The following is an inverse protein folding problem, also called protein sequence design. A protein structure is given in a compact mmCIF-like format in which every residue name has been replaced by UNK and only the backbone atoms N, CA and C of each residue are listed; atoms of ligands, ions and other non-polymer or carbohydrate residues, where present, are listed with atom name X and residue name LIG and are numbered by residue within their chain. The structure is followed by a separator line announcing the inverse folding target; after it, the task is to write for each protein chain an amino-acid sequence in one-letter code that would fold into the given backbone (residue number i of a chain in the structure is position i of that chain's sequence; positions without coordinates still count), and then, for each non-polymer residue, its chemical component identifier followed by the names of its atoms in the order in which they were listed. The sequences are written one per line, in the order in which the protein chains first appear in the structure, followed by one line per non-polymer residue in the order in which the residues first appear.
data_IF_313424686220
#
_entry.id   IF_313424686220
#
_cell.length_a   1.000
_cell.length_b   1.000
_cell.length_c   1.000
_cell.angle_alpha   90.00
_cell.angle_beta   90.00
_cell.angle_gamma   90.00
#
_symmetry.space_group_name_H-M   'P 1'
#
loop_
_entity.id
_entity.type
_entity.pdbx_description
1 polymer ?
#
# COMPACT_ATOMS: atom_id res chain seq x y z
N UNK A 1 22.22 -41.73 -11.99
CA UNK A 1 22.41 -40.61 -13.06
C UNK A 1 21.07 -40.50 -12.98
N UNK A 2 19.98 -41.57 -12.98
CA UNK A 2 18.57 -41.63 -13.09
C UNK A 2 18.16 -40.66 -12.17
N UNK A 3 18.02 -40.77 -10.48
CA UNK A 3 17.42 -40.01 -9.64
C UNK A 3 17.59 -38.16 -9.71
N UNK A 4 18.61 -38.24 -10.05
CA UNK A 4 18.86 -36.43 -10.38
C UNK A 4 18.49 -35.74 -11.44
N UNK A 5 17.67 -36.88 -12.77
CA UNK A 5 17.12 -36.58 -13.77
C UNK A 5 15.82 -36.34 -13.75
N UNK A 6 15.19 -37.31 -12.83
CA UNK A 6 13.58 -37.48 -12.27
C UNK A 6 13.65 -36.33 -11.72
N UNK A 7 14.72 -35.58 -10.53
CA UNK A 7 13.75 -34.78 -9.74
C UNK A 7 14.19 -33.54 -10.21
N UNK A 8 15.03 -33.21 -11.42
CA UNK A 8 15.42 -32.06 -12.33
C UNK A 8 13.72 -31.88 -12.92
N UNK A 9 12.96 -33.42 -13.85
CA UNK A 9 12.47 -33.23 -14.49
C UNK A 9 10.51 -33.42 -13.31
N UNK A 10 10.82 -33.48 -11.98
CA UNK A 10 9.74 -32.88 -11.22
C UNK A 10 9.77 -31.57 -10.58
N UNK A 11 10.85 -31.09 -10.65
CA UNK A 11 11.02 -29.49 -10.28
C UNK A 11 10.91 -28.89 -11.38
N UNK A 12 11.35 -29.05 -12.66
CA UNK A 12 10.30 -28.47 -14.32
C UNK A 12 8.69 -28.61 -13.93
N UNK A 13 8.36 -29.93 -13.73
CA UNK A 13 6.77 -29.69 -13.78
C UNK A 13 5.77 -29.12 -12.64
N UNK A 14 6.61 -29.07 -11.45
CA UNK A 14 6.04 -27.97 -10.93
C UNK A 14 6.11 -26.86 -10.64
N UNK A 15 7.13 -26.33 -11.26
CA UNK A 15 7.51 -25.03 -12.07
C UNK A 15 6.14 -24.63 -12.56
N UNK A 16 6.46 -25.43 -13.89
CA UNK A 16 5.36 -25.39 -14.88
C UNK A 16 3.54 -25.22 -14.61
N UNK A 17 3.72 -26.13 -13.65
CA UNK A 17 2.03 -26.07 -12.90
C UNK A 17 1.74 -24.49 -11.77
N UNK A 18 2.69 -24.05 -11.25
CA UNK A 18 3.04 -23.12 -10.50
C UNK A 18 2.92 -21.64 -11.88
N UNK A 19 3.29 -21.80 -12.93
CA UNK A 19 3.50 -20.06 -13.54
C UNK A 19 2.13 -20.64 -14.31
N UNK A 20 1.68 -21.91 -14.55
CA UNK A 20 0.27 -21.84 -14.99
C UNK A 20 -0.65 -21.71 -14.05
N UNK A 21 -0.57 -21.54 -13.47
CA UNK A 21 -1.84 -21.28 -11.85
C UNK A 21 -2.45 -19.58 -11.91
N UNK A 22 -0.95 -19.16 -11.89
CA UNK A 22 -0.06 -18.19 -11.39
C UNK A 22 -0.48 -17.10 -12.82
N UNK A 23 -0.73 -17.48 -13.85
CA UNK A 23 -0.87 -16.81 -15.31
C UNK A 23 -2.27 -16.95 -15.17
N UNK A 24 -3.01 -18.00 -14.71
CA UNK A 24 -4.17 -18.16 -14.83
C UNK A 24 -5.43 -17.59 -13.95
N UNK A 25 -4.47 -17.39 -12.41
CA UNK A 25 -5.36 -15.78 -11.67
C UNK A 25 -5.14 -15.08 -11.74
N UNK A 26 -3.85 -14.78 -12.82
CA UNK A 26 -3.67 -13.40 -13.48
C UNK A 26 -4.59 -12.87 -14.43
N UNK A 27 -5.07 -13.95 -15.60
CA UNK A 27 -6.15 -13.71 -16.95
C UNK A 27 -7.35 -13.52 -16.08
N UNK A 28 -7.50 -13.98 -14.65
CA UNK A 28 -8.90 -14.12 -14.05
C UNK A 28 -9.05 -12.92 -13.70
N UNK A 29 -8.01 -11.93 -12.64
CA UNK A 29 -7.96 -10.74 -11.80
C UNK A 29 -8.08 -9.59 -13.28
N UNK A 30 -7.32 -9.61 -14.47
CA UNK A 30 -6.69 -8.65 -15.05
C UNK A 30 -8.44 -8.10 -16.24
N UNK A 31 -8.16 -9.82 -16.78
CA UNK A 31 -9.03 -9.95 -18.19
C UNK A 31 -10.73 -9.76 -17.83
N UNK A 32 -10.51 -11.49 -17.30
CA UNK A 32 -11.96 -11.73 -16.99
C UNK A 32 -12.99 -10.90 -16.01
N UNK A 33 -12.38 -10.51 -14.95
CA UNK A 33 -13.26 -9.40 -13.87
C UNK A 33 -13.58 -8.51 -15.04
N UNK A 34 -12.77 -7.62 -15.27
CA UNK A 34 -12.47 -6.39 -15.69
C UNK A 34 -13.69 -5.94 -17.46
N UNK A 35 -13.57 -7.35 -17.71
CA UNK A 35 -13.71 -7.25 -19.60
C UNK A 35 -15.14 -7.99 -19.58
N UNK A 36 -15.53 -9.24 -18.90
CA UNK A 36 -16.44 -9.92 -19.38
C UNK A 36 -17.37 -9.84 -17.47
N UNK A 37 -16.88 -10.11 -16.47
CA UNK A 37 -17.55 -10.02 -15.11
C UNK A 37 -18.40 -8.69 -14.81
N UNK A 38 -17.50 -7.26 -15.31
CA UNK A 38 -17.96 -6.29 -14.88
C UNK A 38 -19.30 -5.74 -15.86
N UNK A 39 -19.31 -5.86 -17.24
CA UNK A 39 -20.22 -4.90 -17.89
C UNK A 39 -21.28 -6.41 -17.78
N UNK A 40 -21.37 -7.59 -17.75
CA UNK A 40 -22.31 -8.62 -17.23
C UNK A 40 -23.26 -7.86 -16.21
N UNK A 41 -22.35 -7.52 -14.85
CA UNK A 41 -23.23 -6.78 -13.85
C UNK A 41 -23.56 -6.04 -13.66
N UNK A 42 -23.05 -5.15 -14.59
CA UNK A 42 -23.28 -3.96 -14.46
C UNK A 42 -22.54 -3.10 -13.37
N UNK A 43 -21.18 -3.71 -13.19
CA UNK A 43 -20.56 -2.96 -11.75
C UNK A 43 -20.07 -1.18 -12.33
N UNK A 44 -20.20 -0.39 -11.75
CA UNK A 44 -19.90 0.94 -11.70
C UNK A 44 -18.41 1.15 -11.70
N UNK A 45 -17.45 1.33 -12.66
CA UNK A 45 -16.60 1.27 -12.37
C UNK A 45 -16.10 2.59 -11.70
N UNK A 46 -14.69 2.35 -10.74
CA UNK A 46 -14.22 3.60 -10.26
C UNK A 46 -13.74 4.53 -10.21
N UNK A 47 -14.11 5.43 -9.85
CA UNK A 47 -13.09 7.16 -10.43
C UNK A 47 -11.83 6.83 -10.72
N UNK A 48 -11.10 7.17 -12.45
CA UNK A 48 -10.42 6.92 -13.02
C UNK A 48 -9.28 7.91 -12.10
N UNK A 49 -10.07 9.03 -11.90
CA UNK A 49 -8.55 10.10 -11.39
C UNK A 49 -8.19 9.53 -9.83
N UNK A 50 -8.33 8.65 -9.45
CA UNK A 50 -7.35 7.66 -8.43
C UNK A 50 -6.35 7.64 -8.58
N UNK A 51 -6.24 7.37 -10.01
CA UNK A 51 -4.92 7.18 -10.60
C UNK A 51 -3.90 8.40 -10.45
N UNK A 52 -4.32 9.31 -10.27
CA UNK A 52 -3.26 10.90 -10.22
C UNK A 52 -2.83 11.11 -8.86
N UNK A 53 -3.86 10.37 -7.77
CA UNK A 53 -3.34 10.95 -6.65
C UNK A 53 -1.94 11.19 -6.17
N UNK A 54 -1.14 9.95 -6.45
CA UNK A 54 0.26 10.21 -6.04
C UNK A 54 1.43 11.17 -6.82
N UNK A 55 0.45 10.88 -8.57
CA UNK A 55 0.81 12.31 -9.07
C UNK A 55 1.15 13.52 -8.98
N UNK A 56 -0.14 14.29 -8.36
CA UNK A 56 -0.47 15.03 -8.15
C UNK A 56 0.07 15.39 -6.82
N UNK A 57 0.41 15.11 -5.92
CA UNK A 57 1.05 14.81 -4.21
C UNK A 57 2.13 14.72 -4.57
N UNK A 58 3.08 14.35 -5.50
CA UNK A 58 4.70 14.69 -5.58
C UNK A 58 5.06 15.86 -6.47
N UNK A 59 3.80 16.15 -7.59
CA UNK A 59 3.52 17.70 -8.05
C UNK A 59 3.78 18.83 -7.00
N UNK A 60 2.38 18.49 -6.16
CA UNK A 60 2.37 19.31 -4.83
C UNK A 60 3.36 19.42 -3.87
N UNK A 61 4.25 18.58 -3.88
CA UNK A 61 5.45 18.54 -3.09
C UNK A 61 6.60 19.17 -4.10
N UNK A 62 6.58 18.85 -5.20
CA UNK A 62 7.82 20.10 -5.89
C UNK A 62 6.94 21.47 -6.03
N UNK A 63 6.18 21.76 -5.87
CA UNK A 63 5.00 22.64 -5.94
C UNK A 63 5.65 23.85 -4.77
N UNK A 64 5.77 23.12 -3.98
CA UNK A 64 6.41 23.71 -2.45
C UNK A 64 7.61 23.66 -2.13
N UNK A 65 8.67 22.72 -2.83
CA UNK A 65 9.72 23.11 -2.81
C UNK A 65 10.74 24.06 -4.01
N UNK A 66 9.75 24.27 -4.75
CA UNK A 66 9.81 25.23 -5.97
C UNK A 66 8.75 25.57 -6.20
N UNK A 67 8.46 26.86 -5.98
CA UNK A 67 7.14 27.75 -5.85
C UNK A 67 7.44 29.07 -7.33
N UNK A 68 8.61 28.57 -8.11
CA UNK A 68 8.99 29.34 -9.12
C UNK A 68 9.69 28.11 -10.46
N UNK A 69 9.92 27.38 -10.00
CA UNK A 69 10.35 26.38 -10.48
C UNK A 69 9.75 25.73 -12.02
N UNK A 70 8.56 26.64 -12.16
CA UNK A 70 7.70 25.65 -13.54
C UNK A 70 7.84 27.34 -14.57
N UNK A 71 7.68 26.89 -15.84
CA UNK A 71 7.42 27.19 -17.09
C UNK A 71 5.70 28.24 -16.88
N UNK A 72 5.74 29.09 -17.77
CA UNK A 72 4.01 29.36 -17.75
C UNK A 72 3.49 28.27 -18.63
N UNK A 73 3.77 27.48 -19.60
CA UNK A 73 3.29 26.23 -20.03
C UNK A 73 3.00 25.44 -19.67
N UNK A 74 3.77 25.22 -18.68
CA UNK A 74 3.64 24.05 -17.31
C UNK A 74 2.37 24.29 -17.05
N UNK A 75 2.84 25.32 -15.89
CA UNK A 75 1.87 26.34 -14.70
C UNK A 75 0.23 26.10 -15.56
N UNK A 76 0.07 26.43 -16.62
CA UNK A 76 -1.00 26.52 -17.62
C UNK A 76 -1.53 24.97 -17.44
N UNK A 77 -0.69 24.21 -17.99
CA UNK A 77 -1.34 22.46 -18.28
C UNK A 77 -1.57 22.37 -16.64
N UNK A 78 -1.08 22.32 -15.66
CA UNK A 78 -1.33 21.66 -14.10
C UNK A 78 -2.66 22.42 -13.47
N UNK A 79 -2.57 23.83 -14.35
CA UNK A 79 -4.12 24.58 -13.75
C UNK A 79 -5.13 24.34 -14.43
N UNK A 80 -5.01 23.95 -15.70
CA UNK A 80 -6.25 23.26 -17.04
C UNK A 80 -6.44 21.61 -16.27
N UNK A 81 -5.74 21.23 -15.76
CA UNK A 81 -5.70 19.57 -15.41
C UNK A 81 -6.43 19.54 -14.16
N UNK A 82 -6.17 19.96 -13.05
CA UNK A 82 -6.01 20.12 -11.79
C UNK A 82 -7.11 21.23 -10.91
N UNK A 83 -8.15 20.88 -10.15
CA UNK A 83 -8.54 21.27 -9.05
C UNK A 83 -7.96 22.68 -8.63
N UNK A 84 -7.09 22.28 -8.30
CA UNK A 84 -5.63 23.03 -7.19
C UNK A 84 -4.90 23.01 -8.40
N UNK A 85 -5.30 25.04 -8.23
CA UNK A 85 -3.67 25.45 -9.03
C UNK A 85 -2.50 25.35 -8.47
N UNK A 86 -1.33 25.34 -9.53
CA UNK A 86 0.23 25.10 -8.74
C UNK A 86 0.53 26.01 -7.71
N UNK A 87 0.03 27.51 -8.12
CA UNK A 87 0.38 28.51 -6.94
C UNK A 87 -0.60 27.69 -5.22
N UNK A 88 -1.64 27.29 -5.21
CA UNK A 88 -2.44 26.84 -4.73
C UNK A 88 -1.74 25.94 -3.74
N UNK A 89 -0.81 25.01 -4.79
CA UNK A 89 -0.80 23.40 -4.68
C UNK A 89 0.41 23.62 -3.09
N UNK A 90 1.22 24.79 -2.73
CA UNK A 90 1.77 24.70 -1.86
C UNK A 90 1.38 25.14 -0.20
N UNK A 91 0.39 25.53 -0.86
CA UNK A 91 -0.42 26.12 0.68
C UNK A 91 -1.25 24.85 1.54
N UNK A 92 -1.98 24.03 0.39
CA UNK A 92 -2.57 22.77 0.68
C UNK A 92 -1.87 21.60 0.52
N UNK A 93 -0.16 21.52 0.45
CA UNK A 93 0.22 20.27 0.23
C UNK A 93 0.20 19.84 1.93
N UNK A 94 -0.33 18.55 2.35
CA UNK A 94 -0.02 17.76 3.50
C UNK A 94 0.77 16.88 3.02
N UNK A 95 2.29 16.72 3.63
CA UNK A 95 2.95 15.46 3.41
C UNK A 95 2.38 14.35 3.19
N UNK A 96 1.67 14.14 4.01
CA UNK A 96 0.75 12.24 4.75
C UNK A 96 -0.67 12.35 3.63
N UNK A 97 -1.35 13.31 3.32
CA UNK A 97 -2.72 13.47 3.05
C UNK A 97 -2.88 14.17 1.55
N UNK A 98 -3.34 13.49 0.41
CA UNK A 98 -3.55 14.32 -0.67
C UNK A 98 -4.63 14.65 -1.09
N UNK A 99 -6.18 14.55 -0.16
CA UNK A 99 -6.87 15.13 -0.51
C UNK A 99 -7.00 16.62 -0.56
N UNK A 100 -6.46 17.27 0.51
CA UNK A 100 -6.49 18.77 -0.40
C UNK A 100 -6.19 19.18 -1.42
N UNK A 101 -5.16 18.70 -2.14
CA UNK A 101 -4.32 18.49 -3.28
C UNK A 101 -5.29 18.19 -4.47
N UNK A 102 -6.10 17.09 -4.41
CA UNK A 102 -6.87 16.56 -5.58
C UNK A 102 -8.49 16.21 -5.32
N UNK A 103 -8.84 15.56 -3.81
CA UNK A 103 -10.33 15.56 -3.86
C UNK A 103 -10.78 14.59 -4.23
N UNK A 104 -9.95 13.70 -5.20
CA UNK A 104 -10.42 12.43 -6.53
C UNK A 104 -11.17 13.29 -7.48
N UNK A 105 -11.11 14.75 -7.61
CA UNK A 105 -11.98 15.77 -8.32
C UNK A 105 -10.68 16.45 -9.40
N UNK A 106 -10.77 16.07 -10.79
CA UNK A 106 -9.97 16.72 -11.80
C UNK A 106 -10.90 17.49 -12.31
N UNK A 107 -10.28 18.69 -12.93
CA UNK A 107 -10.69 19.78 -13.47
C UNK A 107 -11.20 19.19 -15.05
N UNK A 108 -9.96 19.14 -15.59
CA UNK A 108 -10.03 18.06 -17.25
C UNK A 108 -9.54 17.04 -17.11
N UNK A 109 -9.80 15.62 -17.36
CA UNK A 109 -9.51 14.51 -17.14
C UNK A 109 -8.57 14.09 -18.66
N UNK A 110 -9.13 15.33 -19.20
CA UNK A 110 -9.06 14.91 -20.86
C UNK A 110 -7.30 15.31 -21.30
N UNK A 111 -7.01 16.10 -20.56
CA UNK A 111 -5.42 16.58 -20.21
C UNK A 111 -4.07 15.93 -19.72
N UNK A 112 -4.84 14.65 -19.22
CA UNK A 112 -4.28 13.65 -18.45
C UNK A 112 -2.84 13.09 -19.34
N UNK A 113 -2.47 13.32 -20.84
CA UNK A 113 -1.43 12.92 -21.52
C UNK A 113 -0.13 14.23 -21.38
N UNK A 114 -0.82 15.49 -21.42
CA UNK A 114 -0.37 16.63 -21.35
C UNK A 114 0.15 16.77 -19.79
N UNK A 115 -0.27 16.82 -18.68
CA UNK A 115 -0.10 16.53 -17.74
C UNK A 115 0.74 16.04 -17.29
N UNK A 116 0.80 14.19 -17.67
CA UNK A 116 2.17 13.47 -17.42
C UNK A 116 3.46 12.91 -18.04
N UNK A 117 3.12 14.37 -18.98
CA UNK A 117 4.72 15.12 -19.85
C UNK A 117 5.04 15.96 -18.80
N UNK A 118 4.33 16.85 -18.34
CA UNK A 118 4.89 17.44 -17.62
C UNK A 118 4.87 17.51 -16.06
N UNK A 119 4.67 16.29 -15.65
CA UNK A 119 4.97 15.88 -14.26
C UNK A 119 6.10 14.86 -15.02
N UNK A 120 6.37 14.02 -15.87
CA UNK A 120 7.74 13.61 -15.69
C UNK A 120 8.95 14.92 -16.02
N UNK A 121 8.42 15.57 -16.72
CA UNK A 121 9.77 16.77 -17.24
C UNK A 121 9.99 17.42 -15.69
N UNK A 122 9.08 18.10 -14.96
CA UNK A 122 9.43 17.95 -13.35
C UNK A 122 10.15 17.25 -12.65
N UNK A 123 9.52 16.02 -12.51
CA UNK A 123 10.15 14.99 -11.92
C UNK A 123 11.74 14.72 -12.25
N UNK A 124 11.61 14.60 -13.81
CA UNK A 124 13.57 14.95 -13.99
C UNK A 124 14.19 16.47 -13.51
N UNK A 125 13.75 17.08 -13.45
CA UNK A 125 14.05 18.16 -12.75
C UNK A 125 14.45 18.17 -11.34
N UNK A 126 13.41 17.98 -10.68
CA UNK A 126 13.34 17.76 -9.05
C UNK A 126 13.04 16.45 -8.69
N UNK A 127 13.78 15.64 -9.00
CA UNK A 127 13.86 13.78 -8.46
C UNK A 127 13.93 13.99 -7.19
N UNK A 128 14.63 14.77 -5.97
CA UNK A 128 14.51 14.88 -5.03
C UNK A 128 12.73 15.38 -4.35
N UNK A 129 12.14 16.45 -4.65
CA UNK A 129 11.29 16.77 -4.46
C UNK A 129 10.09 15.32 -4.42
N UNK A 130 10.19 14.82 -6.15
CA UNK A 130 9.45 13.89 -6.21
C UNK A 130 9.70 12.43 -5.09
N UNK A 131 10.68 11.96 -4.89
CA UNK A 131 11.09 11.30 -3.94
C UNK A 131 10.53 11.52 -2.80
N UNK A 132 10.89 12.79 -1.87
CA UNK A 132 10.62 12.83 -1.00
C UNK A 132 8.89 13.31 -0.88
N UNK A 133 8.21 13.28 -2.05
CA UNK A 133 6.63 13.58 -1.84
C UNK A 133 6.11 12.00 -1.58
N UNK A 134 6.62 11.08 -2.79
CA UNK A 134 6.19 9.48 -3.07
C UNK A 134 6.57 9.05 -1.34
N UNK A 135 7.51 9.25 -0.78
CA UNK A 135 7.83 8.24 0.52
C UNK A 135 6.81 9.15 1.31
N UNK A 136 6.98 10.63 1.93
CA UNK A 136 5.93 11.41 2.40
C UNK A 136 4.41 10.33 2.85
N UNK A 137 3.96 10.16 1.26
CA UNK A 137 3.04 10.22 1.08
C UNK A 137 2.67 8.34 1.86
N UNK A 138 3.66 7.59 1.70
CA UNK A 138 3.52 6.33 1.72
C UNK A 138 4.27 5.75 2.95
N UNK A 139 4.46 7.12 3.52
CA UNK A 139 5.02 6.86 5.06
C UNK A 139 3.95 6.09 5.61
N UNK A 140 2.95 5.84 5.68
CA UNK A 140 1.72 5.00 6.75
C UNK A 140 2.18 3.76 6.49
N UNK A 141 2.83 3.36 5.11
CA UNK A 141 3.21 1.57 4.96
C UNK A 141 4.90 1.21 6.00
N UNK A 142 5.78 2.42 6.56
CA UNK A 142 6.83 1.86 7.07
C UNK A 142 7.15 2.78 8.32
N UNK A 143 5.86 4.05 8.14
CA UNK A 143 6.49 4.55 9.67
C UNK A 143 6.15 3.70 10.88
N UNK A 144 6.84 3.58 12.08
CA UNK A 144 6.56 3.13 13.56
C UNK A 144 5.98 4.17 14.29
N UNK A 145 6.20 5.87 13.95
CA UNK A 145 5.99 7.17 14.80
C UNK A 145 4.77 7.67 14.44
N UNK A 146 4.31 8.32 15.34
CA UNK A 146 2.88 9.20 14.84
C UNK A 146 2.88 9.80 13.88
N UNK A 147 1.73 10.44 13.22
CA UNK A 147 1.14 11.47 12.42
C UNK A 147 0.26 12.42 12.86
N UNK A 148 0.23 13.83 12.49
CA UNK A 148 -0.82 15.01 13.24
C UNK A 148 -1.99 14.35 12.14
N UNK A 149 -2.94 14.64 12.49
CA UNK A 149 -4.86 14.77 12.25
C UNK A 149 -4.43 15.62 10.95
N UNK A 150 -4.09 16.80 11.56
CA UNK A 150 -4.51 17.95 10.72
C UNK A 150 -3.80 18.90 10.16
N UNK A 151 -3.14 19.28 10.99
CA UNK A 151 -2.24 20.40 10.52
C UNK A 151 -0.02 19.84 10.86
N UNK A 152 0.46 20.13 9.80
CA UNK A 152 1.93 19.79 10.03
C UNK A 152 2.37 20.13 11.54
N UNK A 153 2.85 19.54 12.37
CA UNK A 153 3.74 19.69 13.94
C UNK A 153 5.16 19.30 13.34
N UNK A 154 6.22 19.97 14.00
CA UNK A 154 7.57 19.17 14.28
C UNK A 154 7.26 17.75 15.21
N UNK A 155 8.49 17.63 15.49
CA UNK A 155 8.33 15.78 15.75
C UNK A 155 8.49 16.03 17.43
N UNK A 156 8.45 17.05 17.72
CA UNK A 156 8.71 17.54 19.22
C UNK A 156 6.82 17.68 19.71
N UNK A 157 6.57 18.47 19.37
CA UNK A 157 5.03 18.66 19.52
C UNK A 157 4.11 17.60 19.31
N UNK A 158 4.57 17.04 17.78
CA UNK A 158 3.57 15.82 17.57
C UNK A 158 3.59 14.14 19.03
N UNK A 159 5.33 14.12 19.29
CA UNK A 159 5.43 13.65 20.45
C UNK A 159 4.44 13.60 21.92
N UNK A 160 4.02 14.87 21.90
CA UNK A 160 3.02 15.31 23.34
C UNK A 160 1.86 15.29 22.77
N UNK A 161 1.55 15.54 21.71
CA UNK A 161 0.34 16.18 21.26
C UNK A 161 -0.92 14.40 21.76
N UNK A 162 -1.96 14.60 22.36
CA UNK A 162 -2.71 13.64 22.61
C UNK A 162 -3.52 13.56 21.19
N UNK A 163 -3.73 14.13 20.34
CA UNK A 163 -4.39 13.87 19.00
C UNK A 163 -3.87 12.93 17.88
N UNK A 164 -2.61 13.10 17.70
CA UNK A 164 -2.14 12.57 16.69
C UNK A 164 -2.73 10.69 16.40
N UNK A 165 -1.99 10.35 15.21
CA UNK A 165 -2.59 9.10 14.82
C UNK A 165 -1.34 8.03 14.82
N UNK A 166 -1.71 6.88 15.98
CA UNK A 166 -0.37 5.70 15.51
C UNK A 166 -0.38 5.42 14.78
N UNK A 167 0.45 4.81 13.79
CA UNK A 167 0.71 4.07 12.35
C UNK A 167 0.36 2.64 12.81
N UNK A 168 -0.50 2.49 13.83
CA UNK A 168 -1.19 1.29 14.54
C UNK A 168 -2.76 0.01 13.27
N UNK A 169 -2.67 -0.65 13.24
CA UNK A 169 -3.92 -1.32 12.57
C UNK A 169 -5.18 -1.30 13.61
N UNK A 170 -6.15 -0.45 13.16
CA UNK A 170 -7.42 -0.12 13.25
C UNK A 170 -8.44 -0.55 12.66
N UNK A 171 -9.72 -1.08 13.68
CA UNK A 171 -10.84 -2.47 13.12
C UNK A 171 -11.81 -0.94 13.10
N UNK A 172 -12.22 -1.51 11.75
CA UNK A 172 -13.28 -0.63 11.27
C UNK A 172 -14.89 -0.85 11.95
N UNK A 173 -15.51 0.42 12.91
CA UNK A 173 -15.99 -0.05 13.34
C UNK A 173 -17.51 1.20 13.80
N UNK A 174 -17.33 2.40 12.11
CA UNK A 174 -18.18 3.03 12.30
C UNK A 174 -18.59 2.32 10.61
N UNK A 175 -20.18 2.07 10.59
CA UNK A 175 -20.81 1.43 9.37
C UNK A 175 -20.83 3.34 8.25
N UNK A 176 -20.32 3.10 7.61
CA UNK A 176 -20.63 3.88 6.30
C UNK A 176 -22.18 3.67 5.54
N UNK A 177 -22.34 4.72 5.24
CA UNK A 177 -24.07 4.46 4.80
C UNK A 177 -23.76 5.43 3.57
N UNK A 178 -23.36 4.30 2.67
CA UNK A 178 -23.70 4.94 0.99
C UNK A 178 -25.03 5.04 0.74
N UNK A 179 -25.32 6.52 -0.12
CA UNK A 179 -26.91 6.36 -0.52
C UNK A 179 -27.31 5.51 -1.46
N UNK A 180 -26.35 4.42 -1.90
CA UNK A 180 -27.03 3.16 -2.61
C UNK A 180 -27.57 2.59 -1.92
N UNK A 181 -26.72 2.48 -0.65
CA UNK A 181 -27.47 1.38 0.04
C UNK A 181 -28.52 1.57 1.32
N UNK A 182 -29.52 2.73 1.12
CA UNK A 182 -30.16 3.40 1.82
C UNK A 182 -31.88 2.41 1.52
N UNK A 183 -31.87 2.12 -0.11
CA UNK A 183 -32.81 1.28 -0.53
C UNK A 183 -32.82 -0.36 -0.47
N UNK A 184 -31.90 -0.59 0.06
CA UNK A 184 -31.68 -2.31 0.79
C UNK A 184 -32.57 -2.67 2.11
N UNK A 185 -33.24 -3.25 2.04
CA UNK A 185 -34.48 -3.11 3.07
C UNK A 185 -33.96 -3.54 4.73
N UNK A 186 -32.71 -4.30 4.36
CA UNK A 186 -31.92 -4.84 5.70
C UNK A 186 -30.71 -3.71 6.11
N UNK A 187 -30.64 -3.14 5.84
CA UNK A 187 -29.32 -1.17 5.86
C UNK A 187 -30.20 -0.82 7.27
N UNK A 188 -31.35 -0.93 7.87
CA UNK A 188 -31.49 -0.79 8.64
C UNK A 188 -30.04 -0.23 9.89
N UNK A 189 -29.87 1.06 10.44
CA UNK A 189 -28.91 1.08 11.10
C UNK A 189 -28.55 -0.39 12.62
N UNK A 190 -27.60 -0.51 12.35
CA UNK A 190 -27.29 -1.05 13.31
C UNK A 190 -27.19 -0.52 14.87
N UNK A 191 -28.11 0.49 15.31
CA UNK A 191 -28.27 1.36 15.81
C UNK A 191 -28.62 0.58 17.38
N UNK A 192 -29.01 -0.36 17.63
CA UNK A 192 -29.34 -1.44 18.38
C UNK A 192 -27.71 -1.60 19.65
N UNK A 193 -26.78 -1.89 18.20
CA UNK A 193 -25.29 -2.41 18.64
C UNK A 193 -24.09 -1.35 19.02
N UNK A 194 -24.60 -0.36 18.98
CA UNK A 194 -23.47 1.14 19.27
C UNK A 194 -22.99 0.65 20.59
N UNK A 195 -23.56 0.11 21.77
CA UNK A 195 -23.19 -0.03 23.07
C UNK A 195 -21.69 -1.52 23.04
N UNK A 196 -22.43 -2.25 22.33
CA UNK A 196 -21.54 -3.62 22.01
C UNK A 196 -20.06 -2.94 20.78
N UNK A 197 -20.45 -2.40 19.64
CA UNK A 197 -19.02 -1.84 19.22
C UNK A 197 -18.20 -0.84 20.05
N UNK A 198 -18.71 -0.09 20.92
CA UNK A 198 -18.38 0.71 21.68
C UNK A 198 -17.57 0.18 22.62
N UNK A 199 -17.98 -1.04 23.09
CA UNK A 199 -17.18 -2.07 24.31
C UNK A 199 -16.26 -2.85 23.76
N UNK A 200 -16.25 -3.62 22.32
CA UNK A 200 -15.43 -3.91 21.26
C UNK A 200 -14.34 -3.12 20.83
N UNK A 201 -14.75 -1.59 20.87
CA UNK A 201 -13.43 -0.15 20.80
C UNK A 201 -12.62 -0.28 21.83
N UNK A 202 -13.14 -0.29 22.78
CA UNK A 202 -12.28 -0.25 24.19
C UNK A 202 -11.91 -1.34 24.90
N UNK A 203 -11.93 -2.74 24.58
CA UNK A 203 -10.90 -3.76 24.96
C UNK A 203 -10.13 -3.62 23.37
N UNK A 204 -9.82 -3.29 22.46
CA UNK A 204 -9.07 -3.31 21.52
C UNK A 204 -8.40 -2.05 21.90
N UNK A 205 -8.71 -0.94 22.42
CA UNK A 205 -7.83 -0.03 23.08
C UNK A 205 -6.90 -0.24 23.89
N UNK A 206 -7.54 -0.87 24.60
CA UNK A 206 -7.03 -1.33 25.95
C UNK A 206 -5.76 -2.61 25.60
N UNK A 207 -6.12 -3.58 24.63
CA UNK A 207 -5.06 -4.63 24.51
C UNK A 207 -3.95 -3.82 23.40
N UNK A 208 -4.62 -3.01 22.47
CA UNK A 208 -3.19 -2.56 21.44
C UNK A 208 -2.22 -1.89 22.46
N UNK A 209 -2.48 -1.32 23.40
CA UNK A 209 -1.86 -0.64 24.43
C UNK A 209 -0.84 -1.33 25.51
N UNK A 210 -1.07 -2.67 25.32
CA UNK A 210 0.44 -3.68 25.86
C UNK A 210 1.30 -4.08 25.21
N UNK A 211 2.60 -3.72 25.89
CA UNK A 211 3.87 -3.59 25.21
C UNK A 211 4.29 -4.54 24.24
N UNK A 212 3.67 -5.73 23.90
CA UNK A 212 4.00 -6.95 23.06
C UNK A 212 3.32 -7.08 21.93
N UNK A 213 1.79 -7.12 22.45
CA UNK A 213 0.32 -6.64 21.45
C UNK A 213 0.44 -5.44 20.28
N UNK A 214 1.03 -4.17 21.04
CA UNK A 214 1.47 -3.56 20.22
C UNK A 214 2.23 -3.25 19.01
N UNK A 215 3.13 -3.80 19.55
CA UNK A 215 4.20 -4.64 18.45
C UNK A 215 3.64 -5.00 16.85
N UNK A 216 3.33 -5.85 17.23
CA UNK A 216 2.09 -6.91 16.58
C UNK A 216 1.38 -5.74 15.92
N UNK A 217 0.96 -5.08 16.59
CA UNK A 217 -0.37 -3.71 15.76
C UNK A 217 0.27 -2.40 14.96
N UNK A 218 1.66 -2.59 14.60
CA UNK A 218 2.09 -1.73 13.76
C UNK A 218 1.78 -2.25 12.30
N UNK A 219 1.44 -0.97 11.57
CA UNK A 219 1.33 -1.37 10.15
C UNK A 219 2.53 -1.87 9.28
N UNK A 220 3.43 -1.06 9.49
CA UNK A 220 5.04 -1.12 9.19
C UNK A 220 5.90 -2.53 9.38
N UNK A 221 5.19 -2.87 10.65
CA UNK A 221 5.61 -4.79 11.08
C UNK A 221 5.71 -5.25 10.40
N UNK A 222 4.23 -5.78 9.30
CA UNK A 222 3.58 -6.33 8.65
C UNK A 222 4.01 -6.11 7.15
N UNK A 223 4.14 -5.03 6.64
CA UNK A 223 3.87 -4.43 5.19
C UNK A 223 5.69 -4.25 5.18
N UNK A 224 6.44 -3.81 5.77
CA UNK A 224 7.26 -3.43 5.51
C UNK A 224 8.64 -4.26 6.19
N UNK A 225 9.10 -4.30 8.24
CA UNK A 225 9.87 -5.39 8.54
C UNK A 225 9.99 -6.41 8.05
N UNK A 226 8.69 -6.82 8.57
CA UNK A 226 8.73 -8.33 8.08
C UNK A 226 9.22 -8.94 6.62
N UNK A 227 8.38 -8.37 5.84
CA UNK A 227 8.93 -8.70 4.38
C UNK A 227 10.69 -8.24 3.83
N UNK A 228 10.92 -7.10 4.78
CA UNK A 228 12.36 -6.93 4.38
C UNK A 228 13.19 -7.33 5.33
N UNK A 229 12.59 -8.68 6.55
CA UNK A 229 13.53 -9.34 7.45
C UNK A 229 13.27 -10.46 6.25
N UNK A 230 12.56 -11.09 5.94
CA UNK A 230 12.42 -12.37 4.74
C UNK A 230 13.71 -12.15 3.63
N UNK A 231 13.84 -10.91 2.80
CA UNK A 231 14.48 -10.51 1.96
C UNK A 231 16.13 -10.97 2.36
N UNK A 232 16.76 -9.88 3.63
CA UNK A 232 17.65 -10.10 4.11
C UNK A 232 18.24 -11.53 4.51
N UNK A 233 17.27 -12.54 5.38
CA UNK A 233 17.53 -13.94 5.20
C UNK A 233 17.54 -14.62 3.69
N UNK A 234 17.28 -14.37 2.98
CA UNK A 234 17.25 -15.05 1.43
C UNK A 234 18.75 -14.51 0.94
N UNK A 235 18.87 -13.28 1.06
CA UNK A 235 20.10 -12.87 0.21
C UNK A 235 21.46 -12.96 1.48
N UNK A 236 21.26 -13.12 2.86
CA UNK A 236 22.41 -13.37 3.93
C UNK A 236 22.93 -14.93 3.42
N UNK A 237 21.78 -15.65 3.05
CA UNK A 237 21.69 -17.37 3.19
C UNK A 237 22.14 -17.78 1.67
N UNK A 238 21.76 -17.03 0.81
CA UNK A 238 21.74 -17.02 -0.97
C UNK A 238 21.76 -17.91 -1.30
N UNK A 239 20.02 -17.98 -1.28
CA UNK A 239 18.90 -18.68 -1.04
C UNK A 239 19.00 -18.39 -2.97
N UNK A 240 18.66 -19.96 -3.76
CA UNK A 240 18.33 -19.80 -5.08
C UNK A 240 17.45 -19.08 -5.37
N UNK A 241 17.38 -18.69 -7.02
CA UNK A 241 16.24 -17.86 -6.84
C UNK A 241 15.03 -18.73 -7.28
N UNK A 242 14.73 -19.88 -7.24
CA UNK A 242 13.62 -20.68 -7.02
C UNK A 242 13.01 -20.61 -5.84
N UNK A 243 13.73 -20.32 -4.54
CA UNK A 243 13.60 -20.25 -3.39
C UNK A 243 13.34 -18.95 -2.61
N UNK A 244 13.20 -17.87 -3.40
CA UNK A 244 13.07 -16.18 -2.95
C UNK A 244 11.73 -16.38 -3.81
N UNK A 245 11.41 -16.97 -5.05
CA UNK A 245 10.33 -16.62 -6.00
C UNK A 245 9.59 -17.05 -5.26
N UNK A 246 9.47 -18.27 -4.08
CA UNK A 246 8.09 -18.93 -3.38
C UNK A 246 7.38 -17.74 -2.92
N UNK A 247 8.28 -16.16 -2.61
CA UNK A 247 7.65 -15.38 -1.79
C UNK A 247 7.49 -14.49 -2.74
N UNK A 248 7.18 -14.20 -4.05
CA UNK A 248 7.09 -13.38 -4.98
C UNK A 248 5.40 -12.81 -4.50
N UNK A 249 4.54 -13.42 -4.82
CA UNK A 249 3.09 -13.13 -4.47
C UNK A 249 3.19 -12.54 -3.13
N UNK A 250 3.99 -12.38 -2.11
CA UNK A 250 3.95 -11.32 -0.88
C UNK A 250 4.64 -10.32 -1.56
N UNK A 251 5.82 -10.57 -2.18
CA UNK A 251 6.60 -8.88 -2.80
C UNK A 251 5.05 -7.90 -3.62
N UNK A 252 4.96 -8.94 -4.88
CA UNK A 252 3.96 -8.19 -5.35
C UNK A 252 2.84 -7.46 -4.70
N UNK A 253 1.97 -7.79 -3.90
CA UNK A 253 1.45 -7.48 -3.33
C UNK A 253 1.74 -6.32 -2.49
N UNK A 254 3.35 -6.02 -2.07
CA UNK A 254 3.46 -5.10 -1.17
C UNK A 254 3.86 -4.37 -2.22
N UNK A 255 4.24 -4.03 -3.21
CA UNK A 255 4.32 -3.42 -4.34
C UNK A 255 3.49 -2.43 -4.81
N UNK A 256 2.47 -3.35 -4.98
CA UNK A 256 0.62 -2.82 -5.30
C UNK A 256 -0.10 -1.94 -4.16
N UNK A 257 0.91 -2.37 -2.92
CA UNK A 257 0.86 -1.05 -1.86
C UNK A 257 1.02 0.30 -2.14
N UNK A 258 2.24 0.73 -2.86
CA UNK A 258 3.04 1.56 -2.93
C UNK A 258 2.48 2.49 -3.91
N UNK A 259 1.43 1.61 -4.90
CA UNK A 259 1.14 2.84 -5.90
C UNK A 259 -0.51 2.83 -5.68
N UNK A 260 -1.01 2.65 -4.04
CA UNK A 260 -2.30 2.81 -3.75
C UNK A 260 -1.51 4.19 -2.43
N UNK A 261 -2.24 5.17 -2.58
CA UNK A 261 -1.83 6.04 -1.97
C UNK A 261 -2.51 5.75 -0.29
N UNK A 262 -2.17 6.02 0.70
CA UNK A 262 -2.69 5.81 2.07
C UNK A 262 -2.43 7.12 2.89
N UNK A 263 -3.52 8.20 2.86
CA UNK A 263 -3.73 9.45 3.66
C UNK A 263 -3.59 8.28 5.25
N UNK A 264 -2.38 8.39 6.03
CA UNK A 264 -2.16 8.33 7.18
C UNK A 264 -3.52 8.88 8.69
N UNK A 265 -3.84 9.64 8.56
CA UNK A 265 -4.78 10.20 9.08
C UNK A 265 -6.39 9.67 8.64
N UNK A 266 -6.42 9.19 7.55
CA UNK A 266 -7.78 8.42 7.57
C UNK A 266 -7.80 7.30 8.07
N UNK A 267 -6.71 6.96 9.13
CA UNK A 267 -7.44 5.17 9.33
C UNK A 267 -8.77 5.39 10.48
N UNK A 268 -10.21 4.51 9.97
CA UNK A 268 -9.23 2.76 10.04
C UNK A 268 -9.06 2.44 8.17
N UNK A 269 -9.29 3.06 7.56
CA UNK A 269 -9.93 2.77 6.05
C UNK A 269 -8.25 2.30 5.53
N UNK A 270 -7.10 2.48 5.65
CA UNK A 270 -5.89 2.07 5.02
C UNK A 270 -5.61 0.37 5.74
N UNK A 271 -6.27 0.05 7.13
CA UNK A 271 -5.66 -0.98 7.16
C UNK A 271 -6.39 -2.10 6.50
N UNK A 272 -6.93 -2.10 5.93
CA UNK A 272 -7.79 -3.10 5.40
C UNK A 272 -7.14 -3.44 4.05
N UNK A 273 -6.47 -2.60 3.47
CA UNK A 273 -5.71 -3.05 2.45
C UNK A 273 -4.13 -3.87 2.96
N UNK A 274 -4.03 -3.89 3.51
CA UNK A 274 -2.98 -5.17 4.39
C UNK A 274 -3.24 -6.16 5.14
N UNK A 275 -4.40 -6.19 5.48
CA UNK A 275 -4.93 -7.70 5.98
C UNK A 275 -4.55 -8.79 5.38
N UNK A 276 -4.15 -8.78 4.17
CA UNK A 276 -3.91 -10.31 3.42
C UNK A 276 -2.57 -10.25 4.00
N UNK A 277 -1.79 -9.38 4.53
CA UNK A 277 -0.59 -9.52 4.95
C UNK A 277 -0.27 -10.04 6.11
N UNK A 278 -1.51 -10.22 7.07
CA UNK A 278 -1.22 -10.84 8.19
C UNK A 278 -1.10 -12.42 8.19
N UNK A 279 -1.70 -13.26 6.92
CA UNK A 279 -1.85 -14.40 6.66
C UNK A 279 -0.82 -14.70 6.01
N UNK A 280 -0.19 -13.57 4.51
CA UNK A 280 0.96 -14.02 3.98
C UNK A 280 2.10 -13.77 4.51
N UNK A 281 2.71 -13.28 5.31
CA UNK A 281 3.50 -12.93 6.14
C UNK A 281 4.12 -14.39 7.06
N UNK A 282 3.31 -14.75 8.24
CA UNK A 282 3.52 -16.42 8.76
C UNK A 282 3.61 -16.96 7.68
N UNK A 283 3.23 -17.23 6.68
CA UNK A 283 2.96 -18.24 5.54
C UNK A 283 4.67 -18.28 5.12
N UNK A 284 4.97 -17.60 4.90
CA UNK A 284 6.57 -16.75 4.12
C UNK A 284 7.27 -17.23 4.88
N UNK A 285 7.25 -17.15 6.16
CA UNK A 285 8.39 -17.11 7.52
C UNK A 285 8.43 -19.10 7.76
N UNK A 286 7.27 -19.37 7.40
CA UNK A 286 7.14 -20.29 7.97
C UNK A 286 8.11 -21.13 6.65
N UNK A 287 7.42 -20.74 5.34
CA UNK A 287 8.23 -21.48 4.19
C UNK A 287 9.99 -21.46 4.36
N UNK A 288 10.32 -19.93 4.54
CA UNK A 288 11.27 -19.69 5.10
C UNK A 288 12.61 -20.35 5.66
N UNK A 289 11.90 -20.57 6.94
CA UNK A 289 12.48 -21.20 8.05
C UNK A 289 12.60 -23.21 7.36
N UNK A 290 11.48 -23.21 6.75
CA UNK A 290 11.90 -25.29 6.19
C UNK A 290 13.18 -24.66 5.03
N UNK A 291 12.93 -23.63 4.26
CA UNK A 291 14.18 -23.83 3.44
C UNK A 291 15.93 -23.68 3.79
N UNK A 292 15.89 -22.84 5.09
CA UNK A 292 16.82 -22.71 5.87
C UNK A 292 17.33 -23.41 6.51
N UNK A 293 16.33 -24.50 7.37
CA UNK A 293 16.77 -25.81 7.50
C UNK A 293 17.36 -26.31 6.62
N UNK A 294 16.67 -27.38 5.25
CA UNK A 294 16.90 -28.03 4.11
C UNK A 294 18.93 -27.63 4.02
N UNK A 295 19.52 -25.92 3.68
CA UNK A 295 20.34 -25.95 3.50
C UNK A 295 21.41 -26.34 5.18
N UNK A 296 21.27 -25.84 5.95
CA UNK A 296 22.18 -26.43 7.06
C UNK A 296 22.16 -28.16 7.07
N UNK A 297 21.28 -29.02 6.77
CA UNK A 297 21.49 -30.44 6.57
C UNK A 297 22.47 -30.41 5.80
N UNK A 298 22.26 -30.08 4.45
CA UNK A 298 23.07 -30.22 3.39
C UNK A 298 24.60 -30.20 3.32
N UNK A 299 25.03 -28.53 4.57
CA UNK A 299 26.12 -28.14 4.59
C UNK A 299 26.75 -29.09 5.93
N UNK A 300 26.06 -29.80 6.88
CA UNK A 300 26.73 -30.71 7.75
C UNK A 300 26.91 -32.20 7.01
N UNK A 301 26.46 -32.66 5.75
CA UNK A 301 26.63 -33.81 5.44
C UNK A 301 27.54 -33.85 4.45
N UNK A 302 28.29 -32.70 3.63
CA UNK A 302 29.38 -32.26 3.15
C UNK A 302 30.54 -32.40 4.18
N UNK A 303 30.19 -32.41 5.04
CA UNK A 303 31.77 -31.95 6.07
C UNK A 303 31.88 -33.21 6.54
N UNK A 304 31.10 -33.62 6.76
CA UNK A 304 31.40 -35.44 7.04
C UNK A 304 31.64 -36.69 6.25
N UNK A 305 31.98 -35.99 5.25
CA UNK A 305 32.23 -36.75 3.83
C UNK A 305 33.61 -36.62 3.15
#
# INVERSE_FOLDING_TARGET
MGLRMLRRALDSALSVHLIITALGALIITVVVFPFVAYPLLRVQTSDANQMFVVPVQMMARAASDHPHGVTVQERATIDAFNTVSYADMSERYMPYVADPVIHLELKNPSLAGEYMHVWFDLGQRYPNSYINGFLSLQSGWFSLRKTPTLMPMTPNELASDPTGVRNQIVPQIEDFKSAAFLHTRQFTSNTPHRSAVTRIAGVWDATVNMPLIRTLTYTALWTWILPMFIISCCCARRLRLQEVLVHAPLFMSLMLLLLNAISVPLKPTASRYMMWALVAVPVSIGLLHIQLDKRNHKHQGNVEA
#
